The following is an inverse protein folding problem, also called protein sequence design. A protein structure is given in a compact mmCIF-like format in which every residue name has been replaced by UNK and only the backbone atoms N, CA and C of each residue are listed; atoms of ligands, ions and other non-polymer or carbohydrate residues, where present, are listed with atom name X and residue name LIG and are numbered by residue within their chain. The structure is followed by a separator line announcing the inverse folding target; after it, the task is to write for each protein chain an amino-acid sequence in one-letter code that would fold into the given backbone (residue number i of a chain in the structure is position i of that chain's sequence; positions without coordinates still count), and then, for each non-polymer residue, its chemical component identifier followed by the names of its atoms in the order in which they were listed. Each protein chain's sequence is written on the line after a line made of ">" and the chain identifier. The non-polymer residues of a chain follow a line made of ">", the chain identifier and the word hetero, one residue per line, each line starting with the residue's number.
data_IF_334300485733
#
_entry.id   IF_334300485733
#
_cell.length_a   1.000
_cell.length_b   1.000
_cell.length_c   1.000
_cell.angle_alpha   90.00
_cell.angle_beta   90.00
_cell.angle_gamma   90.00
#
_symmetry.space_group_name_H-M   'P 1'
#
loop_
_entity.id
_entity.type
_entity.pdbx_description
1 polymer ?
#
# COMPACT_ATOMS: atom_id res chain seq x y z
N UNK A 1 -39.96 17.52 -32.31
CA UNK A 1 -39.24 16.43 -32.21
C UNK A 1 -38.01 16.01 -31.16
N UNK A 2 -39.04 15.41 -29.74
CA UNK A 2 -37.83 15.13 -28.52
C UNK A 2 -36.74 14.03 -28.81
N UNK A 3 -35.61 14.83 -28.61
CA UNK A 3 -34.58 13.73 -28.82
C UNK A 3 -34.95 13.11 -27.54
N UNK A 4 -34.81 12.11 -27.22
CA UNK A 4 -34.61 11.09 -26.70
C UNK A 4 -33.02 10.71 -26.30
N UNK A 5 -32.28 11.42 -25.35
CA UNK A 5 -31.16 10.92 -25.34
C UNK A 5 -30.67 10.15 -24.66
N UNK A 6 -30.63 8.63 -24.84
CA UNK A 6 -30.24 7.51 -23.95
C UNK A 6 -28.96 7.65 -23.40
N UNK A 7 -28.60 7.66 -22.18
CA UNK A 7 -27.46 7.09 -21.86
C UNK A 7 -26.87 5.91 -21.98
N UNK A 8 -26.11 5.43 -22.56
CA UNK A 8 -25.83 4.15 -22.27
C UNK A 8 -24.29 3.43 -21.84
N UNK A 9 -24.50 3.04 -21.17
CA UNK A 9 -23.13 2.36 -19.90
C UNK A 9 -22.27 1.51 -20.94
N UNK A 10 -20.98 1.27 -20.21
CA UNK A 10 -19.84 0.28 -21.63
C UNK A 10 -19.36 0.24 -19.89
N UNK A 11 -19.02 -1.39 -20.08
CA UNK A 11 -18.35 -2.30 -19.56
C UNK A 11 -16.78 -3.02 -19.89
N UNK A 12 -15.82 -2.73 -19.50
CA UNK A 12 -14.69 -3.09 -19.70
C UNK A 12 -13.99 -3.86 -18.79
N UNK A 13 -13.27 -5.07 -19.18
CA UNK A 13 -12.18 -5.80 -18.52
C UNK A 13 -11.07 -5.16 -18.26
N UNK A 14 -10.21 -4.96 -17.35
CA UNK A 14 -9.04 -4.23 -17.14
C UNK A 14 -8.13 -4.92 -16.42
N UNK A 15 -6.66 -5.33 -16.63
CA UNK A 15 -5.49 -6.17 -15.81
C UNK A 15 -4.55 -5.06 -15.29
N UNK A 16 -4.14 -4.96 -14.24
CA UNK A 16 -3.40 -4.14 -13.68
C UNK A 16 -2.14 -5.01 -12.75
N UNK A 17 -1.13 -4.30 -13.08
CA UNK A 17 -0.04 -4.28 -12.20
C UNK A 17 0.61 -3.45 -11.88
N UNK A 18 0.38 -3.02 -10.26
CA UNK A 18 1.04 -1.91 -9.66
C UNK A 18 2.14 -2.39 -9.20
N UNK A 19 3.68 -1.70 -9.20
CA UNK A 19 5.58 -1.74 -8.42
C UNK A 19 4.56 -0.74 -7.41
N UNK A 20 5.03 -0.58 -6.17
CA UNK A 20 4.59 0.44 -5.05
C UNK A 20 5.53 0.60 -4.11
N UNK A 21 6.07 1.65 -3.73
CA UNK A 21 7.19 2.40 -2.45
C UNK A 21 5.96 2.74 -1.72
N UNK A 22 6.48 2.67 -0.26
CA UNK A 22 5.46 3.41 0.54
C UNK A 22 6.65 3.79 1.79
N UNK A 23 6.81 4.81 2.16
CA UNK A 23 7.37 5.29 4.01
C UNK A 23 6.02 5.20 4.84
N UNK A 24 6.26 4.60 5.92
CA UNK A 24 5.36 4.93 7.11
C UNK A 24 6.27 4.83 8.37
N UNK A 25 5.73 5.73 9.06
CA UNK A 25 5.73 5.47 10.48
C UNK A 25 4.95 4.98 11.63
N UNK A 26 5.41 4.33 12.34
CA UNK A 26 4.56 3.41 13.06
C UNK A 26 4.75 4.14 14.59
N UNK A 27 3.51 4.24 15.23
CA UNK A 27 3.09 4.94 16.41
C UNK A 27 2.25 4.07 17.30
N UNK A 28 2.46 3.37 17.87
CA UNK A 28 1.49 2.46 18.60
C UNK A 28 1.09 1.08 18.13
N UNK A 29 -0.27 1.19 17.90
CA UNK A 29 -1.38 0.77 16.71
C UNK A 29 -1.43 1.01 15.38
N UNK A 30 -1.37 2.45 15.23
CA UNK A 30 -1.45 3.15 14.28
C UNK A 30 -0.28 3.45 12.98
N UNK A 31 -0.13 3.54 11.94
CA UNK A 31 0.67 3.83 10.77
C UNK A 31 0.25 4.94 10.29
N UNK A 32 1.15 5.75 9.74
CA UNK A 32 1.09 7.15 9.32
C UNK A 32 2.06 7.37 8.00
N UNK A 33 1.84 7.30 6.95
CA UNK A 33 2.98 7.59 6.03
C UNK A 33 2.35 7.83 4.59
N UNK A 34 3.23 7.64 3.76
CA UNK A 34 2.89 8.16 2.18
C UNK A 34 3.78 7.37 1.32
N UNK A 35 3.03 7.19 -0.01
CA UNK A 35 4.05 6.44 -0.82
C UNK A 35 4.11 6.87 -2.72
N UNK A 36 4.38 6.32 -3.47
CA UNK A 36 4.05 6.34 -4.96
C UNK A 36 4.16 5.09 -5.25
N UNK A 37 3.18 4.84 -6.27
CA UNK A 37 3.07 3.06 -7.05
C UNK A 37 2.89 3.69 -8.55
N UNK A 38 3.63 3.08 -9.08
CA UNK A 38 3.53 3.03 -10.58
C UNK A 38 2.75 1.92 -11.41
N UNK A 39 2.00 1.86 -12.00
CA UNK A 39 0.97 0.70 -12.54
C UNK A 39 1.01 0.95 -13.90
N UNK A 40 0.98 0.06 -14.31
CA UNK A 40 0.93 -0.90 -16.08
C UNK A 40 -0.39 -1.44 -15.79
N UNK A 41 -1.46 -0.67 -16.87
CA UNK A 41 -2.69 -0.56 -16.95
C UNK A 41 -2.74 -1.13 -18.13
N UNK A 42 -4.01 -2.55 -18.36
CA UNK A 42 -4.38 -2.46 -19.76
C UNK A 42 -5.69 -2.94 -19.71
N UNK A 43 -6.66 -2.13 -20.78
CA UNK A 43 -7.73 -2.30 -20.80
C UNK A 43 -8.48 -2.99 -22.19
N UNK A 44 -9.61 -3.80 -21.79
CA UNK A 44 -9.97 -4.61 -22.99
C UNK A 44 -11.07 -3.58 -23.70
N UNK A 45 -11.83 -4.35 -24.54
CA UNK A 45 -13.17 -3.83 -25.49
C UNK A 45 -13.54 -3.18 -24.67
N UNK A 46 -14.73 -2.66 -24.93
CA UNK A 46 -15.85 -1.95 -24.38
C UNK A 46 -16.91 -1.94 -24.60
N UNK A 47 -17.63 -2.92 -23.88
CA UNK A 47 -18.99 -3.90 -24.51
C UNK A 47 -20.25 -3.11 -23.21
N UNK A 48 -21.64 -2.59 -24.82
CA UNK A 48 -22.19 -2.06 -23.70
C UNK A 48 -23.39 -2.53 -22.97
N UNK A 49 -23.93 -2.02 -21.50
CA UNK A 49 -24.40 -2.72 -20.81
C UNK A 49 -26.26 -3.09 -21.54
N UNK A 50 -26.29 -1.91 -22.32
CA UNK A 50 -28.00 -1.92 -22.91
C UNK A 50 -27.98 -2.06 -24.16
N UNK A 51 -28.49 -2.27 -25.40
CA UNK A 51 -29.03 -2.02 -26.62
C UNK A 51 -27.81 -3.27 -27.40
N UNK A 52 -26.89 -4.24 -27.10
CA UNK A 52 -25.78 -4.65 -27.28
C UNK A 52 -25.80 -5.37 -29.12
N UNK A 53 -27.65 -5.89 -28.95
CA UNK A 53 -27.86 -6.00 -30.56
C UNK A 53 -27.44 -4.49 -31.84
N UNK A 54 -27.65 -3.91 -31.13
CA UNK A 54 -27.38 -2.41 -32.09
C UNK A 54 -26.05 -1.33 -31.95
N UNK A 55 -25.19 -1.78 -30.99
CA UNK A 55 -24.49 -1.20 -30.68
C UNK A 55 -22.54 -2.11 -30.45
N UNK A 56 -22.28 -2.09 -31.59
CA UNK A 56 -21.10 -3.18 -31.42
C UNK A 56 -19.86 -2.55 -30.49
N UNK A 57 -19.39 -3.57 -30.05
CA UNK A 57 -18.26 -3.46 -28.60
C UNK A 57 -17.47 -2.22 -29.18
N UNK A 58 -16.80 -1.50 -28.87
CA UNK A 58 -15.65 -0.55 -28.91
C UNK A 58 -14.21 -1.17 -28.04
N UNK A 59 -13.49 -1.24 -29.04
CA UNK A 59 -12.02 -1.15 -28.88
C UNK A 59 -10.40 0.24 -28.58
N UNK A 60 -10.82 0.37 -27.51
CA UNK A 60 -9.84 1.81 -27.28
C UNK A 60 -8.59 1.68 -28.10
N UNK A 61 -8.15 2.91 -29.19
CA UNK A 61 -6.95 2.97 -29.66
C UNK A 61 -5.89 2.96 -28.68
N UNK A 62 -5.66 3.23 -27.34
CA UNK A 62 -4.49 2.94 -26.51
C UNK A 62 -5.28 1.89 -25.69
N UNK A 63 -5.00 0.47 -25.86
CA UNK A 63 -5.40 -0.29 -24.88
C UNK A 63 -3.91 -0.62 -23.48
N UNK A 64 -3.12 -0.17 -23.80
CA UNK A 64 -2.13 -0.21 -22.85
C UNK A 64 -1.73 1.14 -22.15
N UNK A 65 -1.32 1.34 -20.83
CA UNK A 65 -1.06 2.65 -20.57
C UNK A 65 -0.01 2.45 -19.06
N UNK A 66 0.49 3.55 -18.80
CA UNK A 66 1.14 3.46 -17.15
C UNK A 66 0.60 4.90 -16.35
N UNK A 67 0.18 3.97 -15.14
CA UNK A 67 0.13 5.29 -14.50
C UNK A 67 0.98 5.49 -13.08
N UNK A 68 1.01 6.65 -12.94
CA UNK A 68 1.80 6.95 -11.60
C UNK A 68 0.61 7.74 -10.74
N UNK A 69 0.73 7.04 -9.36
CA UNK A 69 -0.16 7.55 -7.84
C UNK A 69 0.91 8.00 -6.97
N UNK A 70 0.22 9.43 -6.29
CA UNK A 70 0.90 9.28 -5.45
C UNK A 70 -0.21 9.25 -3.84
N UNK A 71 0.06 9.01 -2.99
CA UNK A 71 -0.85 9.09 -1.81
C UNK A 71 -0.33 8.75 -0.70
N UNK A 72 -1.16 9.25 0.29
CA UNK A 72 -1.30 9.34 1.90
C UNK A 72 -1.90 8.01 2.41
N UNK A 73 -1.21 7.31 3.11
CA UNK A 73 -1.31 6.18 3.95
C UNK A 73 -1.58 5.96 5.71
N UNK A 74 -3.19 5.68 6.27
CA UNK A 74 -3.39 5.61 7.15
C UNK A 74 -3.71 4.14 7.21
N UNK A 75 -3.26 3.80 8.56
CA UNK A 75 -3.19 2.08 8.59
C UNK A 75 -3.60 1.68 10.19
N UNK A 76 -4.12 1.12 10.64
CA UNK A 76 -4.31 0.45 12.32
C UNK A 76 -4.11 -1.06 12.75
N UNK A 77 -2.89 -1.45 13.12
CA UNK A 77 -2.88 -3.06 13.41
C UNK A 77 -4.30 -3.39 14.55
N UNK A 78 -4.83 -4.37 13.90
CA UNK A 78 -6.31 -4.65 14.57
C UNK A 78 -6.13 -5.67 15.49
N UNK A 79 -4.75 -6.67 15.27
CA UNK A 79 -4.96 -7.86 15.72
C UNK A 79 -3.67 -8.37 15.31
N UNK A 80 -2.91 -9.17 16.27
CA UNK A 80 -1.71 -9.83 16.19
C UNK A 80 -2.16 -11.69 16.88
N UNK A 81 -1.10 -12.84 16.42
CA UNK A 81 -1.21 -13.79 16.22
C UNK A 81 -0.18 -14.20 15.66
N UNK A 82 1.22 -14.72 16.78
CA UNK A 82 2.51 -14.96 16.84
C UNK A 82 2.67 -14.24 15.96
N UNK A 83 3.62 -14.61 15.25
CA UNK A 83 4.48 -13.84 14.07
C UNK A 83 3.44 -13.16 12.78
N UNK A 84 2.41 -12.69 12.69
CA UNK A 84 1.12 -12.47 12.15
C UNK A 84 0.20 -11.25 12.58
N UNK A 85 0.50 -10.12 11.54
CA UNK A 85 -0.09 -9.00 12.23
C UNK A 85 -1.18 -8.66 11.32
N UNK A 86 -2.53 -8.54 11.46
CA UNK A 86 -2.89 -7.78 10.74
C UNK A 86 -3.18 -6.40 10.62
N UNK A 87 -2.74 -5.92 9.65
CA UNK A 87 -3.26 -4.28 9.51
C UNK A 87 -3.99 -3.75 8.38
N UNK A 88 -5.25 -2.81 9.16
CA UNK A 88 -6.27 -2.29 8.24
C UNK A 88 -5.77 -1.13 7.42
N UNK A 89 -5.77 -0.63 6.65
CA UNK A 89 -5.39 0.12 6.09
C UNK A 89 -6.07 1.44 4.91
N UNK A 90 -5.81 2.21 4.54
CA UNK A 90 -6.38 3.31 3.37
C UNK A 90 -5.27 4.55 3.15
N UNK A 91 -5.65 3.82 1.63
CA UNK A 91 -4.91 5.33 0.89
C UNK A 91 -5.66 5.79 0.12
N UNK A 92 -5.39 6.80 0.03
CA UNK A 92 -6.02 8.56 -0.40
C UNK A 92 -4.99 9.26 -1.10
N UNK A 93 -5.26 9.52 -2.38
CA UNK A 93 -4.29 10.50 -3.08
C UNK A 93 -4.96 10.41 -4.42
N UNK A 94 -3.75 11.19 -5.11
CA UNK A 94 -3.63 11.42 -6.75
C UNK A 94 -3.34 10.50 -7.60
N UNK A 95 -3.14 10.43 -8.85
CA UNK A 95 -2.67 9.93 -10.19
C UNK A 95 -2.47 10.68 -11.34
N UNK A 96 -2.01 10.64 -12.02
CA UNK A 96 -1.72 10.84 -13.14
C UNK A 96 -1.26 9.77 -14.29
N UNK A 97 -2.01 10.04 -15.53
CA UNK A 97 -1.92 9.40 -16.44
C UNK A 97 -0.46 9.53 -17.22
N UNK A 98 0.15 8.77 -18.15
CA UNK A 98 1.40 8.38 -18.83
C UNK A 98 0.72 9.54 -20.31
N UNK A 99 1.84 9.74 -20.83
CA UNK A 99 2.03 10.92 -22.29
C UNK A 99 1.04 10.33 -23.41
N UNK A 100 0.64 9.64 -23.50
CA UNK A 100 -0.11 8.74 -24.14
C UNK A 100 -1.62 9.29 -24.37
N UNK A 101 -1.84 10.27 -23.22
CA UNK A 101 -2.92 10.92 -23.43
C UNK A 101 -2.85 12.07 -23.30
N UNK A 102 -4.10 12.90 -23.91
CA UNK A 102 -4.00 14.55 -24.33
C UNK A 102 -4.47 15.08 -22.41
N UNK A 103 -4.05 15.67 -22.07
CA UNK A 103 -4.08 16.55 -20.48
C UNK A 103 -5.65 17.27 -20.60
N UNK A 104 -5.44 17.91 -22.30
CA UNK A 104 -6.77 18.48 -21.59
C UNK A 104 -7.77 17.66 -21.68
N UNK A 105 -8.22 16.34 -22.55
CA UNK A 105 -9.31 15.66 -22.65
C UNK A 105 -9.39 14.50 -21.35
N UNK A 106 -8.53 14.70 -20.72
CA UNK A 106 -8.68 13.55 -19.57
C UNK A 106 -8.28 14.44 -18.11
N UNK A 107 -9.09 14.66 -17.42
CA UNK A 107 -8.82 14.84 -16.10
C UNK A 107 -9.38 14.29 -14.94
N UNK A 108 -7.52 14.21 -14.28
CA UNK A 108 -7.63 12.90 -13.15
C UNK A 108 -7.99 13.26 -11.84
N UNK A 109 -8.88 12.65 -11.14
CA UNK A 109 -9.68 12.45 -9.79
C UNK A 109 -8.71 12.31 -8.79
N UNK A 110 -8.94 12.21 -7.78
CA UNK A 110 -8.55 11.29 -6.16
C UNK A 110 -8.58 9.80 -6.64
N UNK A 111 -8.02 9.01 -5.52
CA UNK A 111 -8.64 7.75 -5.24
C UNK A 111 -8.86 6.77 -4.62
N UNK A 112 -9.43 7.03 -3.42
CA UNK A 112 -9.46 5.83 -2.46
C UNK A 112 -9.20 4.44 -2.55
N UNK A 113 -8.42 3.99 -1.73
CA UNK A 113 -7.73 2.32 -1.89
C UNK A 113 -8.29 1.87 -0.46
N UNK A 114 -8.86 0.61 -0.16
CA UNK A 114 -8.94 -0.01 1.23
C UNK A 114 -8.11 -1.02 1.12
N UNK A 115 -7.39 -1.51 2.38
CA UNK A 115 -7.28 -3.11 2.31
C UNK A 115 -7.20 -3.60 3.59
N UNK A 116 -6.69 -5.16 3.25
CA UNK A 116 -6.08 -5.41 4.73
C UNK A 116 -5.14 -6.06 4.31
N UNK A 117 -3.83 -5.46 5.05
CA UNK A 117 -2.28 -6.23 4.91
C UNK A 117 -2.06 -7.38 6.15
N UNK A 118 -1.76 -8.25 5.58
CA UNK A 118 -1.13 -9.54 6.86
C UNK A 118 0.26 -9.52 6.27
N UNK A 119 0.79 -9.23 7.73
CA UNK A 119 2.55 -9.29 7.46
C UNK A 119 2.37 -10.52 8.71
N UNK A 120 4.02 -10.92 8.01
CA UNK A 120 4.60 -12.37 8.53
C UNK A 120 5.94 -11.77 8.97
N UNK A 121 6.21 -11.43 9.89
CA UNK A 121 7.70 -10.79 11.06
C UNK A 121 8.19 -11.98 11.06
N UNK A 122 9.54 -11.63 9.88
CA UNK A 122 10.37 -12.31 9.68
C UNK A 122 11.51 -11.95 10.68
N UNK A 123 11.78 -11.02 11.31
CA UNK A 123 12.78 -10.51 12.16
C UNK A 123 12.37 -9.43 12.50
N UNK A 124 13.15 -8.88 13.44
CA UNK A 124 12.96 -7.20 14.18
C UNK A 124 13.08 -6.06 13.04
N UNK A 125 13.20 -6.31 11.83
CA UNK A 125 13.38 -5.67 10.75
C UNK A 125 13.14 -5.98 9.87
N UNK A 126 12.92 -7.04 9.43
CA UNK A 126 12.11 -7.38 8.07
C UNK A 126 10.89 -8.39 8.38
N UNK A 127 9.80 -7.64 7.71
CA UNK A 127 8.24 -8.17 7.18
C UNK A 127 7.93 -8.69 6.05
N UNK A 128 7.60 -9.82 5.59
CA UNK A 128 6.84 -9.86 4.34
C UNK A 128 5.46 -9.79 4.24
N UNK A 129 4.76 -9.13 3.59
CA UNK A 129 2.81 -9.05 3.53
C UNK A 129 2.49 -9.58 2.29
N UNK A 130 1.47 -9.49 2.39
CA UNK A 130 0.15 -9.92 1.72
C UNK A 130 -1.05 -8.91 1.99
N UNK A 131 -1.52 -8.17 0.58
CA UNK A 131 -2.53 -6.99 1.23
C UNK A 131 -3.08 -6.96 -0.25
N UNK A 132 -4.82 -7.78 0.31
CA UNK A 132 -5.97 -7.53 -0.33
C UNK A 132 -6.64 -6.17 -0.34
N UNK A 133 -7.01 -5.28 -1.52
CA UNK A 133 -7.47 -3.80 -1.27
C UNK A 133 -8.18 -3.63 -2.52
N UNK A 134 -9.40 -3.16 -2.13
CA UNK A 134 -10.61 -2.22 -3.20
C UNK A 134 -10.09 -1.28 -3.50
N UNK A 135 -9.84 -0.69 -4.89
CA UNK A 135 -9.70 0.94 -5.37
C UNK A 135 -11.15 1.67 -5.87
N UNK A 136 -11.52 2.49 -5.48
CA UNK A 136 -12.07 3.13 -6.18
C UNK A 136 -11.82 4.50 -6.86
N UNK A 137 -11.57 4.83 -8.16
CA UNK A 137 -10.72 5.88 -8.91
C UNK A 137 -11.89 6.70 -9.74
N UNK A 138 -11.99 7.66 -10.20
CA UNK A 138 -13.14 8.72 -11.05
C UNK A 138 -12.27 9.28 -11.88
N UNK A 139 -11.87 9.73 -13.03
CA UNK A 139 -11.79 10.61 -14.07
C UNK A 139 -13.02 10.84 -15.06
N UNK A 140 -12.47 12.05 -15.29
CA UNK A 140 -13.61 12.95 -16.25
C UNK A 140 -13.35 12.79 -17.49
N UNK A 141 -13.75 12.92 -18.34
CA UNK A 141 -13.55 12.84 -19.65
C UNK A 141 -14.18 14.28 -20.47
N UNK A 142 -13.42 15.42 -20.76
CA UNK A 142 -13.85 16.68 -21.52
C UNK A 142 -13.71 16.35 -22.93
N UNK A 143 -14.98 16.60 -23.19
CA UNK A 143 -15.03 16.46 -24.89
C UNK A 143 -15.18 18.32 -25.19
N UNK A 144 -14.17 18.62 -26.39
CA UNK A 144 -13.95 19.77 -26.40
C UNK A 144 -14.80 20.43 -27.28
N UNK A 145 -15.38 19.91 -28.46
CA UNK A 145 -16.14 19.53 -29.32
C UNK A 145 -17.73 19.96 -28.89
N UNK A 146 -18.11 18.82 -27.72
CA UNK A 146 -19.31 18.97 -27.78
C UNK A 146 -19.63 20.12 -26.15
N UNK A 147 -18.47 20.25 -25.36
CA UNK A 147 -18.63 20.83 -24.07
C UNK A 147 -18.98 19.71 -23.20
N UNK A 148 -19.12 18.42 -23.36
CA UNK A 148 -19.65 17.68 -22.50
C UNK A 148 -18.62 17.07 -21.70
N UNK A 149 -18.94 16.54 -20.44
CA UNK A 149 -18.12 16.14 -19.01
C UNK A 149 -18.84 14.60 -19.02
N UNK A 150 -18.04 13.41 -19.31
CA UNK A 150 -18.26 12.37 -18.86
C UNK A 150 -17.58 11.79 -17.55
N UNK A 151 -18.00 11.38 -17.03
CA UNK A 151 -17.39 11.04 -15.40
C UNK A 151 -17.74 9.59 -15.36
N UNK A 152 -16.33 8.71 -15.41
CA UNK A 152 -15.81 7.20 -15.24
C UNK A 152 -15.39 7.17 -14.33
N UNK A 153 -16.18 6.00 -13.41
CA UNK A 153 -15.75 5.30 -11.71
C UNK A 153 -14.93 4.43 -12.60
N UNK A 154 -13.67 3.85 -12.03
CA UNK A 154 -13.02 2.55 -12.43
C UNK A 154 -12.92 2.03 -10.78
N UNK A 155 -13.39 0.91 -10.50
CA UNK A 155 -13.21 0.42 -9.32
C UNK A 155 -12.41 -0.85 -9.78
N UNK A 156 -11.15 -1.03 -8.96
CA UNK A 156 -9.95 -2.26 -8.87
C UNK A 156 -9.98 -3.38 -7.80
N UNK A 157 -9.75 -4.89 -7.81
CA UNK A 157 -9.15 -5.35 -6.80
C UNK A 157 -7.82 -5.54 -7.34
N UNK A 158 -6.91 -5.27 -5.99
CA UNK A 158 -5.70 -5.90 -5.83
C UNK A 158 -5.32 -6.72 -4.90
N UNK A 159 -4.41 -7.32 -5.55
CA UNK A 159 -3.46 -8.24 -4.42
C UNK A 159 -2.30 -7.83 -4.41
N UNK A 160 -1.69 -7.31 -3.63
CA UNK A 160 -0.04 -7.04 -3.10
C UNK A 160 0.86 -8.07 -2.47
N UNK A 161 1.56 -7.91 -3.29
CA UNK A 161 2.56 -8.97 -2.24
C UNK A 161 3.95 -8.21 -1.70
N UNK A 162 4.68 -8.09 -1.02
CA UNK A 162 5.76 -7.28 -1.14
C UNK A 162 6.43 -7.15 0.09
N UNK A 163 7.68 -6.87 0.69
CA UNK A 163 8.70 -6.64 2.35
C UNK A 163 8.70 -5.21 2.43
N UNK A 164 8.99 -5.47 3.93
CA UNK A 164 8.38 -4.36 4.70
C UNK A 164 10.34 -3.94 5.42
N UNK A 165 11.22 -3.26 5.54
CA UNK A 165 12.25 -3.15 6.32
C UNK A 165 11.77 -1.99 6.88
N UNK A 166 12.27 -2.21 8.53
CA UNK A 166 12.24 -1.02 9.23
C UNK A 166 13.25 -0.71 9.77
N UNK A 167 13.44 0.67 9.46
CA UNK A 167 14.47 1.55 11.01
C UNK A 167 14.38 1.19 11.66
N UNK A 168 15.47 0.50 12.56
CA UNK A 168 15.45 0.78 14.26
C UNK A 168 15.57 1.87 15.08
N UNK A 169 14.62 2.18 15.70
CA UNK A 169 14.60 3.41 16.44
C UNK A 169 16.28 3.42 17.54
N UNK A 170 16.44 2.31 17.77
CA UNK A 170 18.00 2.43 18.19
C UNK A 170 19.02 1.96 17.93
N UNK A 171 19.84 3.24 18.59
CA UNK A 171 21.34 2.80 17.98
C UNK A 171 22.39 1.09 18.25
N UNK A 172 22.69 1.04 17.21
CA UNK A 172 23.48 -0.32 17.88
C UNK A 172 24.40 -0.20 18.61
N UNK A 173 24.54 -1.17 19.20
CA UNK A 173 25.83 -1.33 20.12
C UNK A 173 26.98 -1.24 20.33
N UNK A 174 27.74 -0.03 21.18
CA UNK A 174 29.05 0.19 20.42
C UNK A 174 30.04 -0.73 21.00
N UNK A 175 29.53 -1.37 21.75
CA UNK A 175 30.82 -2.39 23.09
C UNK A 175 30.56 -3.65 21.96
N UNK A 176 31.93 -3.73 21.65
CA UNK A 176 32.41 -5.29 20.47
C UNK A 176 32.42 -6.18 21.33
N UNK A 177 32.36 -6.43 22.26
CA UNK A 177 32.23 -7.77 23.11
C UNK A 177 31.01 -8.21 23.89
N UNK A 178 30.27 -7.42 23.66
CA UNK A 178 28.33 -7.35 24.19
C UNK A 178 27.57 -8.34 22.88
N UNK A 179 27.42 -9.58 23.79
CA UNK A 179 26.41 -10.99 22.59
C UNK A 179 25.32 -10.72 23.35
N UNK A 180 24.54 -9.15 23.60
CA UNK A 180 23.17 -9.28 23.64
C UNK A 180 22.54 -9.18 22.42
N UNK A 181 21.76 -10.27 21.82
CA UNK A 181 21.09 -10.22 20.63
C UNK A 181 19.71 -9.61 20.73
N UNK A 182 19.30 -8.86 21.91
CA UNK A 182 17.98 -8.02 22.45
C UNK A 182 18.29 -6.80 22.22
N UNK A 183 17.23 -6.08 22.53
CA UNK A 183 17.50 -4.74 23.04
C UNK A 183 18.18 -4.53 24.50
N UNK A 184 19.26 -3.94 24.70
CA UNK A 184 19.49 -3.63 26.25
C UNK A 184 20.39 -2.55 26.71
N UNK A 185 20.67 -2.03 27.86
CA UNK A 185 20.81 -0.83 28.20
C UNK A 185 22.40 -1.07 28.91
N UNK A 186 23.28 -0.41 28.56
CA UNK A 186 24.76 0.18 28.74
C UNK A 186 24.44 1.25 29.71
N UNK A 187 24.69 1.28 30.83
CA UNK A 187 24.50 2.54 31.72
C UNK A 187 23.23 3.10 31.64
N UNK A 188 22.84 4.35 31.41
CA UNK A 188 21.85 4.86 31.11
C UNK A 188 21.50 4.80 29.56
N UNK A 189 21.74 4.12 28.76
CA UNK A 189 21.58 4.35 27.69
C UNK A 189 21.35 3.40 27.12
N UNK A 190 19.99 2.75 25.72
CA UNK A 190 19.80 1.70 25.60
C UNK A 190 19.89 1.66 24.11
N UNK A 191 20.73 0.10 23.54
CA UNK A 191 20.86 0.25 22.15
C UNK A 191 20.00 -1.27 21.26
N UNK A 192 19.97 -1.51 20.62
CA UNK A 192 19.73 -3.03 19.64
C UNK A 192 20.95 -3.32 19.69
N UNK A 193 20.96 -4.77 19.66
CA UNK A 193 21.66 -5.65 18.97
C UNK A 193 23.06 -5.55 18.03
N UNK A 194 24.17 -6.31 18.25
CA UNK A 194 24.70 -5.72 17.03
C UNK A 194 24.89 -6.78 15.98
N UNK A 195 24.12 -8.04 16.24
CA UNK A 195 23.87 -9.33 15.41
C UNK A 195 23.14 -8.96 14.23
N UNK A 196 23.55 -9.23 13.52
CA UNK A 196 22.35 -8.98 12.12
C UNK A 196 20.87 -9.83 12.49
N UNK A 197 20.16 -8.75 11.70
CA UNK A 197 18.58 -9.21 12.17
C UNK A 197 18.29 -10.90 11.70
N UNK A 198 18.79 -11.33 10.49
CA UNK A 198 19.09 -12.57 10.15
C UNK A 198 19.42 -13.69 11.58
N UNK A 199 20.10 -13.76 11.69
CA UNK A 199 20.91 -14.71 13.40
C UNK A 199 19.57 -15.08 14.21
N UNK A 200 19.09 -13.20 14.79
CA UNK A 200 18.17 -13.12 15.86
C UNK A 200 17.18 -14.09 15.82
N UNK A 201 16.68 -14.60 14.94
CA UNK A 201 15.35 -15.51 13.97
C UNK A 201 16.04 -16.84 14.57
N UNK A 202 16.68 -17.07 15.05
CA UNK A 202 17.65 -18.34 15.52
C UNK A 202 17.37 -18.39 17.25
N UNK A 203 17.20 -17.46 17.33
CA UNK A 203 16.99 -17.43 19.13
C UNK A 203 15.83 -17.82 19.77
N UNK A 204 15.88 -18.69 20.44
CA UNK A 204 14.73 -18.59 21.67
C UNK A 204 14.53 -17.41 22.05
N UNK A 205 13.25 -16.69 22.50
CA UNK A 205 13.16 -15.50 23.09
C UNK A 205 13.17 -14.44 22.07
N UNK A 206 13.47 -14.62 20.78
CA UNK A 206 13.84 -13.77 19.54
C UNK A 206 12.48 -12.49 19.47
N UNK A 207 12.78 -11.30 19.94
CA UNK A 207 11.49 -10.52 20.22
C UNK A 207 11.54 -9.80 21.69
N UNK A 208 11.75 -11.02 22.46
CA UNK A 208 11.71 -10.83 23.85
C UNK A 208 11.71 -9.97 24.71
N UNK A 209 11.64 -9.20 25.52
CA UNK A 209 13.05 -8.71 26.77
C UNK A 209 12.87 -9.97 27.90
N UNK A 210 14.32 -9.84 28.29
CA UNK A 210 15.05 -11.00 28.87
C UNK A 210 15.46 -10.66 30.29
N UNK A 211 14.03 -10.76 30.97
CA UNK A 211 14.39 -10.09 32.78
C UNK A 211 15.74 -10.56 33.46
N UNK A 212 16.79 -11.23 32.92
CA UNK A 212 17.73 -11.42 33.49
C UNK A 212 19.28 -10.62 33.01
N UNK A 213 18.99 -10.43 32.11
CA UNK A 213 20.36 -10.04 30.47
C UNK A 213 19.78 -8.69 30.61
N UNK A 214 18.85 -7.93 30.78
CA UNK A 214 17.99 -6.75 30.27
C UNK A 214 16.63 -6.27 30.77
N UNK A 215 17.36 -5.38 31.66
CA UNK A 215 15.80 -4.61 32.07
C UNK A 215 16.07 -3.19 31.46
N UNK A 216 15.17 -3.46 30.62
CA UNK A 216 14.45 -2.54 29.30
C UNK A 216 13.46 -1.76 29.87
N UNK A 217 13.80 -0.62 29.85
CA UNK A 217 13.34 0.85 30.95
C UNK A 217 13.33 1.92 29.08
N UNK A 218 11.81 2.48 29.02
CA UNK A 218 11.76 3.69 28.24
C UNK A 218 10.46 3.53 27.09
N UNK A 219 10.13 4.14 26.31
CA UNK A 219 9.60 4.35 25.38
C UNK A 219 9.11 3.31 24.31
N UNK A 220 10.12 2.76 24.34
CA UNK A 220 10.56 1.46 23.27
C UNK A 220 10.07 -0.51 23.98
N UNK A 221 9.60 -0.39 25.11
CA UNK A 221 9.27 -1.00 25.94
C UNK A 221 7.81 -1.47 25.37
N UNK A 222 6.74 -0.95 24.96
CA UNK A 222 5.92 -1.65 24.05
C UNK A 222 5.96 -2.21 22.82
N UNK A 223 6.93 -1.84 22.16
CA UNK A 223 7.56 -1.63 20.60
C UNK A 223 8.36 -3.12 20.78
N UNK A 224 8.87 -3.75 21.83
CA UNK A 224 9.62 -5.10 22.21
C UNK A 224 8.66 -6.22 22.06
N UNK A 225 7.87 -5.63 23.32
CA UNK A 225 6.62 -7.14 23.27
C UNK A 225 5.54 -5.76 23.21
N UNK A 226 4.73 -5.97 22.34
CA UNK A 226 3.80 -5.06 22.01
C UNK A 226 2.35 -5.60 22.45
N UNK A 227 2.52 -6.63 22.63
CA UNK A 227 0.87 -7.35 22.79
C UNK A 227 1.34 -8.11 24.06
#
# INVERSE_FOLDING_TARGET
>A
MNSDTATIGFKSKSFNIPIRATLHFEIDRFRIGGGYSFEYTRVGDFRPLSYGDRISDYSPEVSSFFLKKYFFSLGAAVYRYYEYLLVVDANIGGYKLGKDFDAGAIKTGAFVNLGVTIEREMSEYFKLFVRPSYEIKSYKLNFEESGQNINHKVNAFYLNVGATYRIPELRKCFLKNCKAQMNHAHGNREYRSRVHPIYKKQNPHYGENHPVIIKYKGRNKRKLNPY
#
